data_IF_885534425564
#
_entry.id   IF_885534425564
#
_cell.length_a   1.000
_cell.length_b   1.000
_cell.length_c   1.000
_cell.angle_alpha   90.00
_cell.angle_beta   90.00
_cell.angle_gamma   90.00
#
_symmetry.space_group_name_H-M   'P 1'
#
loop_
_entity.id
_entity.type
_entity.pdbx_description
1 polymer ?
#
# COMPACT_ATOMS: atom_id res chain seq x y z
N UNK A 1 -6.74 -25.59 -17.67
CA UNK A 1 -6.59 -24.45 -18.44
C UNK A 1 -7.49 -23.29 -18.59
N UNK A 2 -7.31 -22.70 -17.93
CA UNK A 2 -8.29 -21.54 -17.80
C UNK A 2 -8.14 -20.14 -19.25
N UNK A 3 -9.16 -20.05 -19.29
CA UNK A 3 -9.23 -19.12 -20.56
C UNK A 3 -9.06 -17.31 -20.02
N UNK A 4 -8.13 -16.35 -20.42
CA UNK A 4 -7.75 -15.27 -20.07
C UNK A 4 -8.64 -14.65 -21.56
N UNK A 5 -9.49 -13.93 -21.20
CA UNK A 5 -10.49 -13.21 -21.69
C UNK A 5 -9.55 -11.83 -21.84
N UNK A 6 -8.40 -11.68 -22.98
CA UNK A 6 -8.08 -10.14 -22.63
C UNK A 6 -8.43 -9.30 -23.55
N UNK A 7 -9.12 -8.40 -22.20
CA UNK A 7 -9.40 -6.65 -22.70
C UNK A 7 -8.39 -5.87 -23.26
N UNK A 8 -8.02 -5.97 -24.34
CA UNK A 8 -7.13 -4.98 -24.88
C UNK A 8 -7.56 -3.18 -24.87
N UNK A 9 -7.92 -2.85 -23.94
CA UNK A 9 -7.72 -1.40 -23.99
C UNK A 9 -7.64 -0.72 -22.95
N UNK A 10 -6.26 -0.89 -22.22
CA UNK A 10 -5.76 0.20 -21.30
C UNK A 10 -4.70 0.04 -20.88
N UNK A 11 -3.61 0.31 -20.90
CA UNK A 11 -2.14 0.42 -20.31
C UNK A 11 -1.20 0.03 -19.05
N UNK A 12 -2.58 -0.36 -18.32
CA UNK A 12 -2.98 -1.01 -16.69
C UNK A 12 -3.03 -2.38 -17.02
N UNK A 13 -2.60 -3.46 -17.28
CA UNK A 13 -2.87 -4.77 -16.81
C UNK A 13 -3.21 -4.92 -15.47
N UNK A 14 -4.56 -4.35 -14.76
CA UNK A 14 -5.81 -5.14 -13.94
C UNK A 14 -5.71 -6.32 -14.01
N UNK A 15 -4.74 -7.46 -12.99
CA UNK A 15 -4.98 -8.55 -12.24
C UNK A 15 -6.51 -8.72 -11.78
N UNK A 16 -7.35 -9.31 -12.46
CA UNK A 16 -8.62 -9.48 -12.11
C UNK A 16 -8.27 -11.12 -11.49
N UNK A 17 -8.46 -11.19 -9.80
CA UNK A 17 -7.88 -12.62 -9.59
C UNK A 17 -9.18 -13.01 -9.58
N UNK A 18 -9.37 -14.54 -9.15
CA UNK A 18 -11.00 -14.80 -9.03
C UNK A 18 -12.22 -14.32 -8.43
N UNK A 19 -11.83 -13.64 -7.41
CA UNK A 19 -12.65 -12.54 -7.06
C UNK A 19 -12.57 -11.39 -7.69
N UNK A 20 -13.75 -10.57 -7.60
CA UNK A 20 -13.74 -9.55 -8.74
C UNK A 20 -13.24 -8.38 -8.64
N UNK A 21 -12.26 -8.15 -8.15
CA UNK A 21 -11.30 -7.15 -6.99
C UNK A 21 -9.90 -6.28 -8.26
N UNK A 22 -9.70 -5.98 -7.47
CA UNK A 22 -8.49 -4.98 -8.33
C UNK A 22 -7.52 -4.92 -6.81
N UNK A 23 -6.15 -5.64 -7.10
CA UNK A 23 -5.12 -5.74 -6.37
C UNK A 23 -4.10 -4.77 -7.00
N UNK A 24 -3.47 -3.78 -5.60
CA UNK A 24 -2.71 -2.99 -5.96
C UNK A 24 -1.85 -2.98 -5.47
N UNK A 25 -0.41 -2.46 -5.85
CA UNK A 25 1.18 -2.40 -4.89
C UNK A 25 0.96 -1.20 -4.59
N UNK A 26 1.63 -0.83 -3.29
CA UNK A 26 1.58 0.48 -2.61
C UNK A 26 2.95 0.96 -1.86
N UNK A 27 3.63 1.76 -2.73
CA UNK A 27 4.88 2.41 -2.17
C UNK A 27 4.83 3.46 -1.62
N UNK A 28 5.21 2.93 0.21
CA UNK A 28 5.35 4.22 0.85
C UNK A 28 6.62 5.13 0.85
N UNK A 29 6.55 6.27 1.21
CA UNK A 29 7.85 7.00 0.87
C UNK A 29 7.41 7.54 2.49
N UNK A 30 8.23 7.52 3.37
CA UNK A 30 8.32 8.35 4.28
C UNK A 30 9.11 9.84 4.59
N UNK A 31 8.83 11.30 4.60
CA UNK A 31 9.19 12.23 4.10
C UNK A 31 10.60 12.31 5.08
N UNK A 32 11.45 13.02 4.34
CA UNK A 32 12.62 13.24 5.25
C UNK A 32 13.22 12.10 5.47
N UNK A 33 12.86 11.15 4.97
CA UNK A 33 13.73 9.53 5.43
C UNK A 33 14.15 9.05 3.81
N UNK A 34 14.70 8.03 3.96
CA UNK A 34 15.49 7.21 2.74
C UNK A 34 14.17 5.66 2.87
N UNK A 35 13.62 5.84 3.76
CA UNK A 35 12.59 4.37 3.87
C UNK A 35 11.32 4.49 3.31
N UNK A 36 11.87 3.45 2.33
CA UNK A 36 10.32 2.81 1.15
C UNK A 36 9.87 1.77 1.74
N UNK A 37 8.52 1.28 1.73
CA UNK A 37 7.93 0.22 1.72
C UNK A 37 7.02 0.38 1.19
N UNK A 38 6.60 -1.51 0.97
CA UNK A 38 6.55 -1.74 -0.49
C UNK A 38 4.94 -3.16 -0.19
N UNK A 39 3.89 -2.54 0.18
CA UNK A 39 2.96 -3.98 0.05
C UNK A 39 2.45 -4.24 -1.09
N UNK A 40 2.25 -5.63 -1.48
CA UNK A 40 1.65 -6.20 -3.07
C UNK A 40 0.22 -6.21 -2.29
N UNK A 41 -0.61 -6.71 -3.66
CA UNK A 41 -1.69 -7.55 -3.23
C UNK A 41 -2.79 -6.68 -2.58
N UNK A 42 -2.13 -5.30 -2.07
CA UNK A 42 -3.28 -4.54 -1.86
C UNK A 42 -5.08 -4.77 -2.36
N UNK A 43 -6.16 -5.14 -1.69
CA UNK A 43 -7.17 -5.32 -1.56
C UNK A 43 -7.74 -3.75 -1.95
N UNK A 44 -8.83 -3.41 -3.33
CA UNK A 44 -9.32 -2.17 -3.23
C UNK A 44 -10.11 -1.44 -2.37
N UNK A 45 -10.84 -2.79 -1.73
CA UNK A 45 -11.16 -2.55 -0.72
C UNK A 45 -10.61 -2.23 0.87
N UNK A 46 -9.89 -1.99 0.68
CA UNK A 46 -8.72 -1.83 2.15
C UNK A 46 -8.71 -0.56 1.96
N UNK A 47 -8.39 -0.10 3.33
CA UNK A 47 -8.30 1.70 3.70
C UNK A 47 -6.61 1.82 3.58
N UNK A 48 -6.18 3.28 3.13
CA UNK A 48 -4.90 2.94 3.12
C UNK A 48 -4.05 3.54 4.42
N UNK A 49 -4.93 3.79 5.50
CA UNK A 49 -5.24 3.56 7.01
C UNK A 49 -4.61 2.49 7.64
N UNK A 50 -5.70 1.70 7.40
CA UNK A 50 -5.26 -0.42 7.44
C UNK A 50 -3.91 -0.85 7.24
N UNK A 51 -3.69 -0.59 5.84
CA UNK A 51 -2.39 -0.54 5.33
C UNK A 51 -1.06 -0.31 6.03
N UNK A 52 -0.96 1.28 6.15
CA UNK A 52 0.42 1.78 6.99
C UNK A 52 0.10 1.44 8.36
N UNK A 53 -0.86 1.68 9.21
CA UNK A 53 -0.67 0.91 10.65
C UNK A 53 0.08 -0.15 10.46
N UNK A 54 -0.33 -1.35 10.32
CA UNK A 54 0.66 -3.07 9.95
C UNK A 54 2.31 -2.24 10.02
N UNK A 55 2.84 -0.96 9.70
CA UNK A 55 4.20 -0.78 9.55
C UNK A 55 4.47 0.48 10.78
N UNK A 56 3.48 0.80 11.29
CA UNK A 56 3.57 1.71 12.21
C UNK A 56 3.70 1.41 13.80
N UNK A 57 3.16 -0.05 13.44
CA UNK A 57 2.85 -0.13 15.06
C UNK A 57 4.15 -0.67 16.01
N UNK A 58 4.02 -0.15 17.13
CA UNK A 58 5.19 -0.27 18.15
C UNK A 58 6.01 -1.63 17.97
N UNK A 59 6.83 -1.49 17.12
CA UNK A 59 8.02 -2.67 17.07
C UNK A 59 9.22 -2.42 17.53
N UNK A 60 10.20 -3.31 16.79
CA UNK A 60 12.28 -3.48 16.42
C UNK A 60 11.64 -2.32 15.31
N UNK A 61 11.41 -1.23 15.43
CA UNK A 61 11.98 -0.51 13.82
C UNK A 61 13.29 0.45 14.21
N UNK A 62 13.78 0.64 13.33
CA UNK A 62 15.10 1.35 13.13
C UNK A 62 14.81 2.59 13.61
N UNK A 63 15.43 3.81 14.63
CA UNK A 63 14.71 4.98 15.20
C UNK A 63 15.03 5.86 13.69
N UNK A 64 14.92 5.84 12.57
CA UNK A 64 14.25 6.75 11.24
C UNK A 64 12.62 6.51 11.32
N UNK A 65 12.27 5.87 11.48
CA UNK A 65 10.82 6.21 11.39
C UNK A 65 10.08 6.60 12.95
N UNK A 66 10.67 6.47 14.10
CA UNK A 66 10.36 6.67 14.99
C UNK A 66 9.39 8.41 15.17
N UNK A 67 9.31 9.20 14.55
CA UNK A 67 8.80 10.35 14.72
C UNK A 67 6.94 9.84 13.87
N UNK A 68 7.02 9.11 13.29
CA UNK A 68 5.91 8.49 12.71
C UNK A 68 5.07 7.93 13.48
N UNK A 69 6.14 6.31 14.07
CA UNK A 69 5.40 5.22 15.04
C UNK A 69 4.86 6.17 16.28
N UNK A 70 5.43 7.75 16.77
CA UNK A 70 5.23 8.39 18.02
C UNK A 70 3.75 9.18 17.85
N UNK A 71 3.59 9.60 16.46
CA UNK A 71 1.88 10.34 16.38
C UNK A 71 0.80 8.99 16.12
N UNK A 72 -0.08 9.70 15.96
CA UNK A 72 -1.44 8.97 15.87
C UNK A 72 -1.42 9.32 14.34
N UNK A 73 -2.01 7.69 14.18
CA UNK A 73 -2.44 7.88 12.46
C UNK A 73 -3.20 8.95 11.52
N UNK A 74 -4.39 9.42 12.46
CA UNK A 74 -5.27 10.74 11.84
C UNK A 74 -4.39 11.85 12.55
N UNK A 75 -3.72 11.84 12.81
CA UNK A 75 -2.79 13.29 12.70
C UNK A 75 -1.59 13.07 11.30
N UNK A 76 -1.45 11.92 10.36
CA UNK A 76 -0.46 11.97 9.61
C UNK A 76 -1.07 12.65 8.17
N UNK A 77 -0.71 12.84 7.41
CA UNK A 77 -0.91 13.48 6.32
C UNK A 77 -0.64 12.57 4.65
N UNK A 78 -1.20 12.09 4.15
CA UNK A 78 -0.70 11.04 3.24
C UNK A 78 -0.90 11.49 1.69
N UNK A 79 0.05 11.84 1.08
CA UNK A 79 -0.09 12.53 -0.43
C UNK A 79 0.71 11.55 -1.27
N UNK A 80 -0.83 11.44 -2.58
CA UNK A 80 -0.78 10.36 -3.64
C UNK A 80 -0.05 11.40 -4.76
N UNK A 81 1.02 10.56 -5.30
CA UNK A 81 1.33 11.16 -6.93
C UNK A 81 1.20 10.05 -8.27
#
# INVERSE_FOLDING_TARGET
>A
MPNSNFLNHYPFHIFLTRDKCITWTIEWRFHSTDIVLLDHGINENSTLSSVIENHLKPGAWNHKLKSFCAEQLDCLKIFIC
#
